data_IF_302760440065
#
_entry.id   IF_302760440065
#
_cell.length_a   1.000
_cell.length_b   1.000
_cell.length_c   1.000
_cell.angle_alpha   90.00
_cell.angle_beta   90.00
_cell.angle_gamma   90.00
#
_symmetry.space_group_name_H-M   'P 1'
#
loop_
_entity.id
_entity.type
_entity.pdbx_description
1 polymer ?
#
# COMPACT_ATOMS: atom_id res chain seq x y z
N UNK A 1 -22.62 22.43 -4.35
CA UNK A 1 -23.34 21.37 -4.04
C UNK A 1 -22.77 19.60 -4.21
N UNK A 2 -23.09 19.23 -3.02
CA UNK A 2 -22.15 18.14 -2.62
C UNK A 2 -23.40 16.45 -3.45
N UNK A 3 -22.29 16.30 -4.98
CA UNK A 3 -22.90 15.01 -5.76
C UNK A 3 -23.11 13.96 -4.80
N UNK A 4 -24.23 13.63 -4.95
CA UNK A 4 -24.69 11.75 -4.41
C UNK A 4 -23.65 10.76 -4.83
N UNK A 5 -22.27 10.64 -4.44
CA UNK A 5 -21.44 10.22 -5.31
C UNK A 5 -21.74 8.54 -5.32
N UNK A 6 -22.04 8.55 -4.30
CA UNK A 6 -23.13 6.80 -4.30
C UNK A 6 -24.06 6.54 -5.74
N UNK A 7 -24.59 7.70 -6.32
CA UNK A 7 -25.50 7.54 -7.40
C UNK A 7 -24.96 7.81 -8.54
N UNK A 8 -24.39 8.76 -8.41
CA UNK A 8 -23.22 9.19 -9.52
C UNK A 8 -22.38 8.47 -10.03
N UNK A 9 -21.89 7.68 -9.02
CA UNK A 9 -20.74 6.53 -9.43
C UNK A 9 -21.95 5.06 -10.23
N UNK A 10 -22.99 5.14 -10.07
CA UNK A 10 -23.44 4.09 -11.29
C UNK A 10 -23.91 4.89 -12.11
N UNK A 11 -24.31 6.24 -12.47
CA UNK A 11 -24.85 6.49 -13.62
C UNK A 11 -23.46 6.70 -14.80
N UNK A 12 -22.65 6.82 -14.18
CA UNK A 12 -21.08 7.52 -14.50
C UNK A 12 -20.08 7.30 -14.36
N UNK A 13 -19.85 5.99 -14.56
CA UNK A 13 -18.75 5.21 -13.17
C UNK A 13 -16.82 5.86 -13.68
N UNK A 14 -16.21 6.13 -12.62
CA UNK A 14 -14.91 6.70 -13.65
C UNK A 14 -14.50 5.39 -13.95
N UNK A 15 -13.26 5.77 -14.89
CA UNK A 15 -12.73 5.04 -15.66
C UNK A 15 -11.67 4.12 -14.60
N UNK A 16 -11.23 4.19 -13.57
CA UNK A 16 -10.53 3.95 -12.10
C UNK A 16 -11.57 2.69 -11.29
N UNK A 17 -12.68 2.73 -11.36
CA UNK A 17 -13.81 2.51 -10.94
C UNK A 17 -13.67 0.71 -10.27
N UNK A 18 -13.53 -0.16 -11.83
CA UNK A 18 -13.03 -0.94 -11.06
C UNK A 18 -11.92 -1.71 -10.72
N UNK A 19 -10.94 -1.00 -10.74
CA UNK A 19 -9.05 -0.87 -10.40
C UNK A 19 -9.05 -1.95 -9.17
N UNK A 20 -8.53 -2.69 -9.34
CA UNK A 20 -8.77 -3.64 -7.98
C UNK A 20 -7.14 -2.62 -7.12
N UNK A 21 -7.16 -3.00 -5.91
CA UNK A 21 -6.16 -1.96 -4.67
C UNK A 21 -5.59 -3.63 -4.01
N UNK A 22 -4.34 -4.06 -4.09
CA UNK A 22 -3.72 -5.08 -3.76
C UNK A 22 -3.33 -5.00 -2.12
N UNK A 23 -3.37 -6.15 -1.55
CA UNK A 23 -3.25 -6.08 -0.12
C UNK A 23 -1.46 -6.08 -0.12
N UNK A 24 -1.35 -5.30 1.22
CA UNK A 24 -0.15 -4.51 0.93
C UNK A 24 0.84 -6.06 1.24
N UNK A 25 0.45 -7.02 1.98
CA UNK A 25 1.46 -7.73 2.69
C UNK A 25 1.44 -9.08 1.71
N UNK A 26 1.06 -9.23 0.74
CA UNK A 26 0.68 -10.05 -0.48
C UNK A 26 1.50 -9.51 -1.62
N UNK A 27 1.80 -8.18 -1.42
CA UNK A 27 2.53 -7.55 -2.88
C UNK A 27 3.99 -7.38 -2.48
N UNK A 28 4.72 -6.76 -1.23
CA UNK A 28 5.72 -7.38 -0.49
C UNK A 28 6.15 -7.93 -0.01
N UNK A 29 5.31 -9.84 -0.49
CA UNK A 29 5.55 -10.69 0.10
C UNK A 29 6.87 -11.11 -0.97
N UNK A 30 7.95 -11.85 -0.38
CA UNK A 30 9.15 -12.16 -1.09
C UNK A 30 10.17 -10.97 -1.32
N UNK A 31 9.75 -9.63 -1.17
CA UNK A 31 10.81 -8.42 -1.32
C UNK A 31 11.41 -8.07 0.44
N UNK A 32 11.90 -7.46 0.14
CA UNK A 32 13.22 -6.91 1.45
C UNK A 32 12.76 -5.26 1.34
N UNK A 33 13.06 -4.86 2.56
CA UNK A 33 12.92 -3.02 2.88
C UNK A 33 14.70 -3.02 3.37
N UNK A 34 14.58 -1.67 3.23
CA UNK A 34 15.77 -1.26 4.03
C UNK A 34 15.60 -0.75 5.43
N UNK A 35 15.93 -0.88 6.43
CA UNK A 35 15.79 -0.54 7.69
C UNK A 35 15.39 0.55 7.65
N UNK A 36 16.31 1.69 6.73
CA UNK A 36 15.67 2.90 6.95
C UNK A 36 14.34 3.97 6.45
N UNK A 37 13.65 4.21 7.54
CA UNK A 37 12.34 4.50 6.96
C UNK A 37 11.68 5.91 7.36
N UNK A 38 11.41 6.82 6.93
CA UNK A 38 10.97 8.26 6.64
C UNK A 38 9.51 8.21 7.23
N UNK A 39 9.22 9.09 8.17
CA UNK A 39 8.04 9.35 8.56
C UNK A 39 7.68 11.00 8.73
N UNK A 40 6.93 11.31 7.86
CA UNK A 40 6.22 12.40 7.58
C UNK A 40 4.86 12.75 8.16
N UNK A 41 4.58 13.63 9.20
CA UNK A 41 3.98 14.02 10.00
C UNK A 41 2.49 15.03 9.05
N UNK A 42 3.07 15.69 8.34
CA UNK A 42 1.53 16.30 6.91
C UNK A 42 2.31 16.38 5.90
N UNK A 43 1.24 15.92 4.83
CA UNK A 43 2.32 16.03 3.82
C UNK A 43 1.00 15.63 2.52
N UNK A 44 1.31 16.42 1.28
CA UNK A 44 0.34 16.22 0.21
C UNK A 44 0.49 14.78 -0.70
N UNK A 45 -0.38 13.83 -0.38
CA UNK A 45 -0.39 11.95 -0.77
C UNK A 45 -1.09 12.30 -2.58
N UNK A 46 -0.93 12.35 -3.19
CA UNK A 46 -1.79 11.64 -4.54
C UNK A 46 -2.56 10.01 -4.33
N UNK A 47 -3.86 10.15 -4.52
CA UNK A 47 -4.67 9.12 -4.50
C UNK A 47 -4.56 9.00 -5.54
N UNK A 48 -4.01 8.95 -6.67
CA UNK A 48 -4.37 8.32 -8.10
C UNK A 48 -3.43 7.42 -8.10
N UNK A 49 -2.21 7.53 -7.47
CA UNK A 49 -1.56 6.56 -7.42
C UNK A 49 -1.36 5.54 -6.43
N UNK A 50 -2.78 5.29 -5.52
CA UNK A 50 -2.42 4.27 -4.97
C UNK A 50 -2.94 2.78 -5.49
N UNK A 51 -2.19 2.09 -5.07
CA UNK A 51 -2.41 0.71 -5.56
C UNK A 51 -2.52 -0.58 -4.74
N UNK A 52 -2.81 -0.24 -3.57
CA UNK A 52 -3.01 -1.28 -2.81
C UNK A 52 -3.37 -0.38 -1.57
N UNK A 53 -3.82 -1.48 -0.20
CA UNK A 53 -3.90 -1.24 0.90
C UNK A 53 -3.19 -2.15 2.30
N UNK A 54 -2.97 -1.41 3.47
CA UNK A 54 -2.09 -2.58 4.52
C UNK A 54 -3.57 -3.69 5.11
N UNK A 55 -4.55 -3.04 5.05
CA UNK A 55 -6.11 -3.76 6.12
C UNK A 55 -6.36 -4.74 5.70
N UNK A 56 -6.88 -5.69 6.39
CA UNK A 56 -7.28 -6.95 6.62
C UNK A 56 -8.70 -7.61 5.83
N UNK A 57 -8.90 -6.74 4.58
CA UNK A 57 -10.22 -7.04 3.88
C UNK A 57 -10.06 -7.61 2.68
N UNK A 58 -8.81 -7.83 2.38
CA UNK A 58 -8.50 -9.06 0.98
C UNK A 58 -8.36 -7.64 -0.02
N UNK A 59 -8.35 -8.17 -1.38
CA UNK A 59 -8.78 -7.25 -2.52
C UNK A 59 -9.81 -6.65 -2.50
N UNK A 60 -9.60 -5.15 -2.89
CA UNK A 60 -11.30 -4.50 -2.81
C UNK A 60 -11.18 -3.86 -4.44
N UNK A 61 -11.54 -3.97 -5.32
CA UNK A 61 -12.07 -2.72 -6.30
C UNK A 61 -12.34 -1.30 -5.45
N UNK A 62 -12.71 -0.24 -6.57
CA UNK A 62 -12.77 1.14 -5.51
C UNK A 62 -14.22 1.27 -5.76
N UNK A 63 -14.82 0.65 -6.33
CA UNK A 63 -16.38 0.38 -6.04
C UNK A 63 -16.75 -0.17 -4.91
N UNK A 64 -16.29 -1.60 -4.56
CA UNK A 64 -16.55 -2.55 -3.92
C UNK A 64 -16.09 -1.57 -2.31
N UNK A 65 -14.95 -0.82 -2.37
CA UNK A 65 -14.85 0.39 -1.41
C UNK A 65 -16.10 0.94 -1.46
N UNK A 66 -16.25 1.95 -2.01
CA UNK A 66 -17.69 3.17 -2.39
C UNK A 66 -18.60 2.55 -1.73
N UNK A 67 -18.95 1.42 -1.88
CA UNK A 67 -20.87 0.44 -2.01
C UNK A 67 -20.69 -0.33 -0.60
N UNK A 68 -19.12 -0.74 0.16
CA UNK A 68 -19.24 -1.63 0.58
C UNK A 68 -19.18 -1.33 2.22
N UNK A 69 -17.70 -0.23 2.20
CA UNK A 69 -17.32 0.38 3.50
C UNK A 69 -18.30 0.69 4.44
N UNK A 70 -18.10 0.33 5.64
CA UNK A 70 -19.40 0.29 6.74
C UNK A 70 -19.77 2.43 7.15
N UNK A 71 -18.53 3.09 6.69
CA UNK A 71 -18.79 4.42 6.86
C UNK A 71 -18.62 5.42 5.92
N UNK A 72 -19.08 5.41 5.01
CA UNK A 72 -19.00 5.67 3.79
C UNK A 72 -20.01 6.88 3.79
N UNK A 73 -21.09 6.95 4.02
CA UNK A 73 -22.79 6.81 4.61
C UNK A 73 -22.33 8.47 5.37
N UNK A 74 -21.43 7.97 6.30
CA UNK A 74 -21.25 8.89 7.61
C UNK A 74 -20.10 9.91 6.99
N UNK A 75 -18.99 9.68 6.37
CA UNK A 75 -18.26 10.40 6.04
C UNK A 75 -18.84 11.50 4.99
N UNK A 76 -19.55 10.80 4.05
CA UNK A 76 -20.63 12.04 3.18
C UNK A 76 -21.45 13.20 4.20
N UNK A 77 -21.96 12.56 5.17
CA UNK A 77 -22.48 13.37 5.96
C UNK A 77 -21.46 14.34 6.72
N UNK A 78 -20.18 14.24 7.03
CA UNK A 78 -19.74 14.85 7.38
C UNK A 78 -18.99 15.82 6.15
N UNK A 79 -18.50 15.12 5.29
CA UNK A 79 -18.35 16.37 3.91
C UNK A 79 -19.52 17.52 3.71
N UNK A 80 -20.58 17.14 3.86
CA UNK A 80 -21.61 18.17 4.33
C UNK A 80 -21.54 18.98 4.80
N UNK A 81 -21.23 18.66 6.50
CA UNK A 81 -20.89 19.67 7.45
C UNK A 81 -20.08 20.23 7.07
N UNK A 82 -18.25 19.88 6.44
CA UNK A 82 -17.44 20.55 6.88
C UNK A 82 -16.94 20.66 5.08
N UNK A 83 -17.35 21.37 3.86
CA UNK A 83 -16.98 20.51 2.50
C UNK A 83 -16.12 21.09 2.14
N UNK A 84 -15.28 22.48 2.68
CA UNK A 84 -13.46 22.30 3.08
C UNK A 84 -12.87 21.36 3.09
N UNK A 85 -13.20 20.55 3.95
CA UNK A 85 -12.30 19.38 4.59
C UNK A 85 -11.12 18.84 3.71
N UNK A 86 -11.45 18.38 2.60
CA UNK A 86 -10.47 17.87 1.56
C UNK A 86 -9.50 18.75 0.72
N UNK A 87 -9.62 19.99 0.84
CA UNK A 87 -9.01 20.83 0.59
C UNK A 87 -7.81 21.81 1.23
N UNK A 88 -8.35 21.79 2.62
CA UNK A 88 -7.26 22.18 4.33
C UNK A 88 -6.28 21.48 4.24
N UNK A 89 -4.70 22.07 3.89
CA UNK A 89 -3.38 21.20 3.99
C UNK A 89 -3.43 21.05 6.41
N UNK A 90 -4.22 21.29 6.96
CA UNK A 90 -4.40 21.27 7.83
C UNK A 90 -4.24 19.73 7.98
N UNK A 91 -3.01 19.52 9.09
CA UNK A 91 -3.02 17.61 9.42
C UNK A 91 -3.88 17.01 9.82
N UNK A 92 -4.30 15.88 9.26
CA UNK A 92 -5.60 15.36 9.50
C UNK A 92 -4.82 13.70 9.90
N UNK A 93 -5.24 13.41 11.49
CA UNK A 93 -5.23 12.39 12.07
C UNK A 93 -6.08 11.27 11.78
N UNK A 94 -4.74 10.31 11.78
CA UNK A 94 -5.59 8.67 11.46
C UNK A 94 -5.52 8.72 10.19
N UNK A 95 -5.23 9.28 8.92
CA UNK A 95 -5.25 9.42 7.49
C UNK A 95 -3.50 8.73 7.21
N UNK A 96 -3.32 7.89 6.45
CA UNK A 96 -2.06 7.42 6.84
C UNK A 96 -1.77 6.75 5.59
N UNK A 97 -0.85 6.60 5.04
CA UNK A 97 -0.32 5.58 3.81
C UNK A 97 1.13 5.86 3.56
N UNK A 98 1.67 4.21 3.02
CA UNK A 98 2.97 3.88 3.53
C UNK A 98 3.57 3.98 1.93
N UNK A 99 4.24 4.34 1.06
CA UNK A 99 5.02 4.17 0.10
C UNK A 99 6.21 3.90 0.47
N UNK A 100 6.51 2.62 -0.72
CA UNK A 100 7.66 1.99 -0.54
C UNK A 100 7.76 2.33 -2.22
N UNK A 101 9.21 3.12 -2.45
CA UNK A 101 9.68 3.71 -3.35
C UNK A 101 8.91 4.84 -3.85
N UNK A 102 7.83 3.96 -5.22
CA UNK A 102 7.14 4.95 -6.21
C UNK A 102 5.54 4.09 -5.92
N UNK A 103 5.19 2.87 -5.07
CA UNK A 103 4.34 2.28 -4.43
C UNK A 103 3.08 3.20 -3.37
N UNK A 104 2.42 3.64 -3.52
CA UNK A 104 1.22 3.99 -2.44
C UNK A 104 0.04 2.94 -2.41
N UNK A 105 0.40 2.62 -0.16
CA UNK A 105 -0.67 1.77 -0.16
C UNK A 105 -1.39 2.33 0.83
N UNK A 106 -2.68 2.68 1.04
CA UNK A 106 -3.33 2.97 2.15
C UNK A 106 -2.91 2.13 3.44
N UNK A 107 -2.60 3.05 4.20
CA UNK A 107 -2.21 2.06 5.83
C UNK A 107 -3.76 2.29 6.53
N UNK A 108 -4.20 4.06 6.22
CA UNK A 108 -5.37 3.78 7.61
C UNK A 108 -6.22 5.62 6.79
N UNK A 109 -7.59 4.73 6.74
CA UNK A 109 -8.25 6.35 6.04
C UNK A 109 -9.07 5.64 4.92
N UNK A 110 -9.33 4.60 5.04
CA UNK A 110 -9.69 4.02 3.48
C UNK A 110 -11.18 4.63 2.83
N UNK A 111 -11.69 4.95 3.78
CA UNK A 111 -13.47 5.60 3.60
C UNK A 111 -12.96 7.17 3.13
N UNK A 112 -11.95 7.56 3.95
CA UNK A 112 -11.93 8.85 3.05
C UNK A 112 -10.90 9.50 1.74
N UNK A 113 -9.65 8.26 2.06
CA UNK A 113 -9.60 8.10 0.34
C UNK A 113 -10.65 7.58 -0.49
N UNK A 114 -11.16 6.97 -0.37
CA UNK A 114 -12.25 6.57 -1.25
C UNK A 114 -12.80 7.84 -1.80
N UNK A 115 -13.61 8.40 -1.02
CA UNK A 115 -14.55 9.35 -0.55
C UNK A 115 -13.55 10.63 -1.54
N UNK A 116 -12.39 10.76 -1.38
CA UNK A 116 -11.47 11.92 -2.09
C UNK A 116 -11.60 11.89 -3.81
N UNK A 117 -11.00 10.56 -3.74
CA UNK A 117 -10.64 9.81 -5.16
C UNK A 117 -12.16 10.23 -6.11
N UNK A 118 -13.23 10.01 -5.62
CA UNK A 118 -14.71 9.55 -6.49
C UNK A 118 -15.05 11.22 -6.24
N UNK A 119 -14.94 12.16 -5.25
CA UNK A 119 -15.14 13.53 -5.00
C UNK A 119 -14.75 14.24 -6.28
N UNK A 120 -13.40 13.95 -6.06
CA UNK A 120 -12.52 14.55 -7.33
C UNK A 120 -12.43 14.74 -8.28
N UNK A 121 -13.12 13.09 -8.75
CA UNK A 121 -13.33 12.99 -10.34
C UNK A 121 -14.64 13.67 -10.80
N UNK A 122 -15.53 13.81 -9.94
CA UNK A 122 -16.70 14.58 -9.90
C UNK A 122 -16.65 16.01 -10.13
N UNK A 123 -15.73 16.25 -9.51
CA UNK A 123 -15.89 18.20 -8.99
C UNK A 123 -14.28 18.13 -9.58
N UNK A 124 -13.98 18.41 -10.67
CA UNK A 124 -12.77 18.74 -11.44
C UNK A 124 -12.49 19.99 -11.21
N UNK A 125 -13.23 20.99 -10.79
CA UNK A 125 -13.20 22.31 -10.61
C UNK A 125 -13.11 22.60 -9.23
N UNK A 126 -13.05 22.00 -8.22
CA UNK A 126 -12.31 22.05 -7.09
C UNK A 126 -11.19 21.23 -6.61
N UNK A 127 -10.48 20.26 -7.75
CA UNK A 127 -9.80 19.25 -7.59
C UNK A 127 -8.52 19.67 -8.78
N UNK A 128 -8.23 20.71 -9.22
CA UNK A 128 -7.41 21.01 -10.38
C UNK A 128 -6.35 20.21 -9.95
N UNK A 129 -5.97 20.23 -9.07
CA UNK A 129 -4.25 19.03 -9.30
C UNK A 129 -4.52 17.63 -8.76
N UNK A 130 -6.00 17.26 -8.73
CA UNK A 130 -6.72 16.18 -8.77
C UNK A 130 -6.77 15.23 -7.36
N UNK A 131 -6.56 14.11 -6.99
CA UNK A 131 -7.48 13.55 -5.84
C UNK A 131 -6.05 13.50 -4.75
N UNK A 132 -5.86 15.01 -4.24
CA UNK A 132 -4.63 14.87 -3.58
C UNK A 132 -4.99 15.33 -1.96
N UNK A 133 -4.46 13.90 -1.36
CA UNK A 133 -4.43 13.68 0.15
C UNK A 133 -4.19 14.94 1.04
N UNK A 134 -4.58 15.69 1.44
CA UNK A 134 -3.77 16.91 2.29
C UNK A 134 -3.74 16.89 3.54
N UNK A 135 -2.46 17.08 3.77
CA UNK A 135 -2.35 17.01 5.32
C UNK A 135 -2.19 15.90 5.86
N UNK A 136 -1.98 14.48 5.14
CA UNK A 136 -1.76 13.05 5.51
C UNK A 136 -0.61 13.02 5.91
N UNK A 137 -0.23 11.52 6.84
CA UNK A 137 0.77 11.10 7.35
C UNK A 137 1.24 10.17 6.49
N UNK A 138 2.79 10.14 6.18
CA UNK A 138 3.18 8.98 5.01
C UNK A 138 4.15 8.70 5.76
N UNK A 139 4.38 7.51 5.49
CA UNK A 139 5.75 6.29 5.90
C UNK A 139 6.52 5.77 4.74
N UNK A 140 7.51 6.57 4.40
CA UNK A 140 8.63 6.16 3.23
C UNK A 140 9.14 5.05 3.36
N UNK A 141 9.28 4.03 2.69
CA UNK A 141 10.29 2.99 2.77
C UNK A 141 10.73 2.27 1.43
N UNK A 142 11.99 1.86 1.47
CA UNK A 142 12.78 1.92 0.15
C UNK A 142 13.04 0.34 0.44
N UNK A 143 13.01 0.03 -1.30
CA UNK A 143 13.43 -1.76 -1.47
C UNK A 143 14.76 -2.46 -1.41
N UNK A 144 15.25 -3.41 -0.57
CA UNK A 144 16.45 -3.53 -0.45
C UNK A 144 16.95 -4.33 -1.91
N UNK A 145 17.14 -3.77 -3.02
CA UNK A 145 17.32 -4.12 -4.37
C UNK A 145 18.66 -4.76 -4.44
N UNK A 146 19.46 -4.97 -3.69
CA UNK A 146 20.67 -5.89 -3.22
C UNK A 146 20.42 -6.75 -3.36
N UNK A 147 19.83 -6.85 -1.68
CA UNK A 147 18.87 -8.23 -1.34
C UNK A 147 17.86 -9.11 -1.90
N UNK A 148 17.34 -8.53 -2.70
CA UNK A 148 16.44 -8.87 -3.68
C UNK A 148 17.29 -9.68 -4.89
N UNK A 149 18.46 -9.02 -5.44
CA UNK A 149 18.93 -9.60 -6.31
C UNK A 149 19.73 -11.11 -6.19
N UNK A 150 20.21 -10.14 -4.70
CA UNK A 150 20.92 -11.82 -4.23
C UNK A 150 20.46 -12.92 -4.21
N UNK A 151 19.40 -12.92 -3.38
CA UNK A 151 18.33 -13.94 -2.84
C UNK A 151 17.69 -14.66 -4.51
N UNK A 152 17.37 -13.89 -5.28
CA UNK A 152 16.76 -14.19 -6.90
C UNK A 152 17.79 -14.89 -7.56
N UNK A 153 19.61 -14.86 -7.22
CA UNK A 153 20.69 -15.30 -8.27
C UNK A 153 20.64 -17.00 -6.77
N UNK A 154 20.34 -16.34 -6.02
CA UNK A 154 20.77 -18.09 -5.19
C UNK A 154 19.31 -18.93 -5.45
N UNK A 155 18.28 -18.50 -5.73
CA UNK A 155 17.08 -19.05 -5.73
C UNK A 155 17.16 -19.97 -7.37
N UNK A 156 17.48 -19.03 -8.18
CA UNK A 156 18.39 -19.68 -10.04
C UNK A 156 18.72 -20.53 -9.70
N UNK A 157 19.83 -20.54 -8.53
CA UNK A 157 21.13 -21.63 -8.73
C UNK A 157 20.83 -22.84 -8.24
N UNK A 158 19.74 -23.00 -6.79
CA UNK A 158 19.27 -24.19 -6.24
C UNK A 158 18.23 -24.49 -7.19
N UNK A 159 17.65 -23.95 -8.07
CA UNK A 159 16.91 -24.86 -8.91
C UNK A 159 17.34 -25.94 -9.90
N UNK A 160 18.52 -26.20 -10.03
CA UNK A 160 19.53 -27.03 -10.80
C UNK A 160 19.62 -28.02 -9.29
N UNK A 161 19.08 -27.91 -8.29
CA UNK A 161 19.11 -28.97 -6.97
C UNK A 161 17.80 -29.13 -6.84
N UNK A 162 17.19 -30.09 -6.68
CA UNK A 162 15.47 -30.62 -6.39
C UNK A 162 15.76 -30.68 -5.00
N UNK A 163 16.38 -31.43 -4.49
CA UNK A 163 16.82 -31.28 -2.93
C UNK A 163 17.52 -30.66 -2.17
N UNK A 164 17.51 -29.22 -2.20
CA UNK A 164 17.74 -28.07 -1.58
C UNK A 164 16.70 -27.29 -1.49
N UNK A 165 16.36 -26.69 -0.59
CA UNK A 165 15.61 -25.61 -0.29
C UNK A 165 15.87 -23.94 0.69
N UNK A 166 15.80 -23.33 0.10
CA UNK A 166 16.07 -21.49 0.49
C UNK A 166 14.72 -20.60 0.93
N UNK A 167 14.86 -20.40 1.77
CA UNK A 167 13.63 -19.20 2.43
C UNK A 167 14.61 -18.30 3.26
N UNK A 168 13.82 -17.01 3.26
CA UNK A 168 13.97 -16.21 4.34
C UNK A 168 13.29 -16.90 5.47
N UNK A 169 13.66 -16.66 6.72
CA UNK A 169 13.55 -16.89 8.24
C UNK A 169 13.18 -15.72 9.11
N UNK A 170 13.46 -14.51 8.78
CA UNK A 170 13.57 -13.57 9.41
C UNK A 170 14.35 -12.94 9.96
N UNK A 171 14.78 -12.08 10.85
CA UNK A 171 15.51 -11.18 12.01
C UNK A 171 15.46 -9.85 12.12
N UNK A 172 15.79 -9.60 13.25
CA UNK A 172 15.06 -8.20 13.90
C UNK A 172 16.48 -7.02 13.25
N UNK A 173 16.20 -6.06 12.96
CA UNK A 173 17.06 -4.70 12.44
C UNK A 173 18.74 -5.32 11.70
N UNK A 174 18.81 -5.51 10.75
CA UNK A 174 20.02 -5.56 9.95
C UNK A 174 20.77 -6.72 10.13
N UNK A 175 19.85 -7.79 11.10
CA UNK A 175 20.35 -9.30 11.22
C UNK A 175 19.33 -10.09 10.29
N UNK A 176 19.37 -10.06 9.01
CA UNK A 176 18.29 -11.10 7.79
C UNK A 176 18.88 -12.47 8.17
N UNK A 177 18.32 -12.97 8.05
CA UNK A 177 18.60 -15.08 8.30
C UNK A 177 17.67 -15.42 7.18
N UNK A 178 18.26 -16.19 6.10
CA UNK A 178 18.03 -17.44 5.63
C UNK A 178 18.18 -18.51 5.86
N UNK A 179 17.50 -20.22 5.76
CA UNK A 179 17.66 -21.07 5.60
C UNK A 179 17.79 -22.29 4.86
N UNK A 180 18.88 -22.17 4.68
CA UNK A 180 19.44 -23.42 3.31
C UNK A 180 19.35 -25.05 3.87
N UNK A 181 18.06 -25.43 3.39
CA UNK A 181 18.13 -26.78 3.59
C UNK A 181 18.36 -28.40 2.72
N UNK A 182 19.12 -29.54 3.06
CA UNK A 182 18.69 -30.66 2.68
C UNK A 182 17.82 -31.66 3.27
N UNK A 183 16.77 -31.81 2.92
CA UNK A 183 15.69 -32.99 3.68
C UNK A 183 16.07 -34.13 3.16
N UNK A 184 17.12 -34.57 2.14
CA UNK A 184 17.42 -36.02 1.66
C UNK A 184 18.90 -35.89 2.67
N UNK A 185 19.56 -35.17 3.40
CA UNK A 185 20.70 -35.64 4.04
C UNK A 185 20.13 -35.09 5.25
N UNK A 186 18.73 -34.58 6.21
CA UNK A 186 18.76 -34.33 7.46
C UNK A 186 19.37 -32.82 7.81
N UNK A 187 19.92 -31.97 6.56
CA UNK A 187 20.75 -30.77 7.03
C UNK A 187 19.89 -29.44 6.86
N UNK A 188 20.37 -28.67 7.84
CA UNK A 188 19.52 -27.56 8.24
C UNK A 188 21.14 -26.76 8.35
N UNK A 189 21.10 -25.03 7.48
CA UNK A 189 22.25 -23.97 7.86
C UNK A 189 21.09 -23.11 7.69
N UNK A 190 21.43 -21.86 9.09
CA UNK A 190 20.75 -20.62 9.26
C UNK A 190 22.05 -19.98 9.04
N UNK A 191 21.55 -18.95 7.58
CA UNK A 191 22.66 -18.14 7.21
C UNK A 191 22.18 -16.65 7.22
N UNK A 192 23.22 -15.85 7.75
CA UNK A 192 23.39 -14.10 7.87
C UNK A 192 23.37 -13.89 6.17
N UNK A 193 23.61 -12.51 6.24
CA UNK A 193 23.15 -11.84 4.67
C UNK A 193 25.07 -11.84 4.24
N UNK A 194 26.14 -11.84 5.09
CA UNK A 194 27.24 -12.08 5.18
C UNK A 194 27.96 -13.00 4.47
N UNK A 195 26.56 -14.51 4.51
CA UNK A 195 27.19 -15.80 4.66
C UNK A 195 26.46 -16.13 3.07
N UNK A 196 25.98 -15.63 2.92
CA UNK A 196 25.11 -15.60 1.53
C UNK A 196 25.61 -14.78 0.12
N UNK A 197 26.41 -14.08 0.50
CA UNK A 197 27.30 -13.22 -0.45
C UNK A 197 28.57 -14.06 -0.99
#
# INVERSE_FOLDING_TARGET
MIIDLLEQSKIAPPAFHQNRLCVYQDWISGKYLLDQSEYIKATDVDVSRVIGHEQGYGEMSWVEMLHGLKRIESNLKELARNPGYYLSCEEKPHWSFVEVDDKIFISSGKHRTTVLRYLAHYNPEFFETGPIARGAQLFRRHLDYETIDLVNAINQRIEAFPHLSFRYIGGHMGERRWQLSNPSQNSVWNLTRGQIE
#
